data_IF_763824995038
#
_entry.id   IF_763824995038
#
_cell.length_a   1.000
_cell.length_b   1.000
_cell.length_c   1.000
_cell.angle_alpha   90.00
_cell.angle_beta   90.00
_cell.angle_gamma   90.00
#
_symmetry.space_group_name_H-M   'P 1'
#
loop_
_entity.id
_entity.type
_entity.pdbx_description
1 polymer ?
#
# COMPACT_ATOMS: atom_id res chain seq x y z
N UNK A 1 -45.28 2.24 -38.91
CA UNK A 1 -44.48 1.94 -38.02
C UNK A 1 -43.21 1.79 -37.68
N UNK A 2 -42.67 1.52 -36.73
CA UNK A 2 -41.93 1.96 -36.40
C UNK A 2 -40.73 3.37 -35.82
N UNK A 3 -41.17 3.80 -34.88
CA UNK A 3 -40.29 4.65 -33.92
C UNK A 3 -39.48 3.96 -33.52
N UNK A 4 -38.32 3.70 -33.33
CA UNK A 4 -36.79 3.05 -32.52
C UNK A 4 -35.72 4.03 -32.07
N UNK A 5 -35.68 5.13 -31.61
CA UNK A 5 -34.41 5.97 -31.52
C UNK A 5 -33.30 5.23 -30.30
N UNK A 6 -32.22 5.13 -30.70
CA UNK A 6 -30.84 6.03 -29.80
C UNK A 6 -31.41 6.14 -28.32
N UNK A 7 -30.44 4.47 -27.58
CA UNK A 7 -30.73 4.48 -26.25
C UNK A 7 -29.53 3.53 -26.17
N UNK A 8 -28.01 3.31 -26.14
CA UNK A 8 -27.05 2.57 -25.49
C UNK A 8 -25.98 3.12 -25.39
N UNK A 9 -25.71 4.23 -26.20
CA UNK A 9 -24.68 4.99 -26.29
C UNK A 9 -24.29 5.76 -25.27
N UNK A 10 -25.44 6.34 -24.59
CA UNK A 10 -25.26 7.86 -23.74
C UNK A 10 -24.84 7.26 -22.18
N UNK A 11 -25.32 5.93 -22.17
CA UNK A 11 -25.10 5.20 -20.80
C UNK A 11 -23.84 5.14 -20.02
N UNK A 12 -22.43 4.86 -21.23
CA UNK A 12 -21.17 4.56 -20.98
C UNK A 12 -20.59 5.26 -20.71
N UNK A 13 -21.04 6.79 -21.84
CA UNK A 13 -20.29 7.57 -21.23
C UNK A 13 -20.44 8.72 -20.21
N UNK A 14 -21.51 8.58 -19.64
CA UNK A 14 -22.05 9.01 -18.13
C UNK A 14 -21.16 8.28 -16.73
N UNK A 15 -20.79 7.05 -17.41
CA UNK A 15 -19.95 5.93 -16.05
C UNK A 15 -18.55 6.73 -16.45
N UNK A 16 -18.61 6.59 -17.30
CA UNK A 16 -16.90 7.46 -17.58
C UNK A 16 -16.18 8.78 -17.55
N UNK A 17 -17.58 9.49 -17.35
CA UNK A 17 -17.38 10.83 -17.04
C UNK A 17 -18.22 11.13 -15.46
N UNK A 18 -18.39 10.45 -14.72
CA UNK A 18 -18.58 10.09 -13.19
C UNK A 18 -17.66 9.75 -12.63
N UNK A 19 -16.94 8.51 -13.21
CA UNK A 19 -15.89 8.08 -12.69
C UNK A 19 -14.36 9.36 -12.74
N UNK A 20 -14.37 10.03 -14.05
CA UNK A 20 -13.44 11.11 -14.22
C UNK A 20 -13.37 12.31 -13.36
N UNK A 21 -15.30 12.84 -12.66
CA UNK A 21 -15.49 13.27 -11.80
C UNK A 21 -15.45 13.36 -10.50
N UNK A 22 -15.15 12.02 -10.49
CA UNK A 22 -14.93 11.79 -8.83
C UNK A 22 -13.45 11.71 -8.23
N UNK A 23 -12.77 11.72 -9.37
CA UNK A 23 -11.17 11.23 -9.17
C UNK A 23 -10.24 12.75 -9.03
N UNK A 24 -10.80 13.95 -10.15
CA UNK A 24 -10.20 14.79 -10.26
C UNK A 24 -11.59 16.16 -9.61
N UNK A 25 -12.67 16.02 -8.57
CA UNK A 25 -13.61 16.36 -7.74
C UNK A 25 -12.37 16.35 -6.03
N UNK A 26 -11.51 15.13 -6.11
CA UNK A 26 -11.09 15.54 -4.64
C UNK A 26 -10.00 16.28 -4.42
N UNK A 27 -9.19 16.30 -5.66
CA UNK A 27 -7.95 16.94 -6.37
C UNK A 27 -8.17 18.49 -6.12
N UNK A 28 -9.55 18.78 -6.74
CA UNK A 28 -9.81 20.12 -6.50
C UNK A 28 -10.13 20.55 -5.62
N UNK A 29 -10.73 20.23 -4.90
CA UNK A 29 -11.11 20.25 -3.61
C UNK A 29 -10.55 20.14 -2.22
N UNK A 30 -9.34 19.17 -2.71
CA UNK A 30 -8.20 19.27 -1.97
C UNK A 30 -7.40 20.24 -2.44
N UNK A 31 -7.12 20.99 -3.67
CA UNK A 31 -6.01 21.84 -3.78
C UNK A 31 -6.91 23.10 -3.17
N UNK A 32 -7.91 23.41 -3.61
CA UNK A 32 -9.18 24.87 -3.14
C UNK A 32 -8.95 24.39 -1.42
N UNK A 33 -9.60 23.69 -0.47
CA UNK A 33 -9.38 23.29 0.56
C UNK A 33 -7.52 24.16 0.64
N UNK A 34 -7.06 23.21 0.36
CA UNK A 34 -5.51 24.14 1.08
C UNK A 34 -4.99 25.06 0.44
N UNK A 35 -5.35 25.73 -0.62
CA UNK A 35 -5.39 27.01 -0.87
C UNK A 35 -5.76 28.27 0.17
N UNK A 36 -7.40 27.72 0.80
CA UNK A 36 -8.31 28.24 1.88
C UNK A 36 -7.42 28.20 3.01
N UNK A 37 -6.46 27.23 3.42
CA UNK A 37 -6.55 27.23 4.61
C UNK A 37 -4.67 28.10 4.73
N UNK A 38 -4.18 27.75 3.55
CA UNK A 38 -2.58 28.82 3.65
C UNK A 38 -2.77 30.18 3.32
N UNK A 39 -4.27 30.49 2.65
CA UNK A 39 -4.73 31.83 2.50
C UNK A 39 -5.41 32.34 4.33
N UNK A 40 -5.87 31.38 4.93
CA UNK A 40 -6.18 31.77 6.38
C UNK A 40 -5.30 31.84 6.94
N UNK A 41 -3.84 30.77 7.47
CA UNK A 41 -3.27 31.02 8.06
C UNK A 41 -2.04 32.28 7.87
N UNK A 42 -1.83 32.66 6.47
CA UNK A 42 -1.36 34.24 5.96
C UNK A 42 -2.28 35.02 6.47
N UNK A 43 -3.33 34.80 6.55
CA UNK A 43 -4.33 36.14 7.71
C UNK A 43 -4.21 36.20 9.21
N UNK A 44 -3.81 34.71 9.26
CA UNK A 44 -4.14 34.52 11.07
C UNK A 44 -3.46 33.46 11.58
N UNK A 45 -1.63 34.29 11.59
CA UNK A 45 -0.59 33.52 11.47
C UNK A 45 -0.95 33.24 13.11
N UNK A 46 -1.29 34.05 14.34
CA UNK A 46 -1.30 33.84 15.78
C UNK A 46 -2.28 32.28 15.81
N UNK A 47 -2.90 31.87 15.00
CA UNK A 47 -4.34 31.21 15.21
C UNK A 47 -3.43 29.56 14.70
N UNK A 48 -2.69 29.62 14.17
CA UNK A 48 -2.27 28.21 12.95
C UNK A 48 -0.83 28.10 13.87
N UNK A 49 -1.11 26.73 14.01
CA UNK A 49 0.64 26.39 14.03
C UNK A 49 1.70 26.34 13.00
N UNK A 50 3.00 26.68 13.39
CA UNK A 50 4.04 26.56 12.47
C UNK A 50 4.74 25.46 12.62
N UNK A 51 5.50 24.68 11.65
CA UNK A 51 6.31 23.59 11.06
C UNK A 51 7.04 23.37 12.73
N UNK A 52 7.55 24.85 13.19
CA UNK A 52 8.49 24.38 14.42
C UNK A 52 7.98 23.95 15.68
N UNK A 53 6.74 24.32 15.73
CA UNK A 53 5.63 23.40 16.89
C UNK A 53 5.75 22.47 17.25
N UNK A 54 5.26 21.68 16.08
CA UNK A 54 5.00 20.44 15.98
C UNK A 54 6.21 19.18 16.14
N UNK A 55 6.00 18.91 16.85
CA UNK A 55 7.04 17.51 17.94
C UNK A 55 7.15 16.57 16.92
N UNK A 56 6.90 16.15 15.97
CA UNK A 56 6.75 14.97 14.98
C UNK A 56 5.87 14.15 14.29
N UNK A 57 5.54 13.24 12.96
CA UNK A 57 4.46 13.33 12.54
C UNK A 57 4.80 11.54 12.44
N UNK A 58 3.62 10.69 12.10
CA UNK A 58 3.02 9.64 12.06
C UNK A 58 2.82 9.20 10.54
N UNK A 59 3.50 8.60 9.91
CA UNK A 59 3.42 8.36 8.63
C UNK A 59 3.21 6.83 8.15
N UNK A 60 2.25 6.05 7.75
CA UNK A 60 1.76 5.31 7.23
C UNK A 60 2.04 5.07 5.67
N UNK A 61 3.39 4.62 5.48
CA UNK A 61 3.52 4.49 4.33
C UNK A 61 2.82 2.91 3.00
N UNK A 62 2.51 2.14 3.80
CA UNK A 62 2.02 1.36 2.78
C UNK A 62 2.20 0.09 3.72
N UNK A 63 1.98 -1.00 3.02
CA UNK A 63 1.82 -1.06 1.28
C UNK A 63 0.62 -1.63 1.14
N UNK A 64 0.15 -1.09 -0.50
CA UNK A 64 -1.18 -1.07 -1.04
C UNK A 64 -1.69 -2.83 -0.76
N UNK A 65 -2.75 -3.19 -1.10
CA UNK A 65 -3.31 -4.22 -0.51
C UNK A 65 -2.50 -4.79 0.81
N UNK A 66 -2.53 -4.28 1.52
CA UNK A 66 -1.87 -4.74 2.68
C UNK A 66 -2.69 -4.30 3.91
N UNK A 67 -4.41 -3.91 3.87
CA UNK A 67 -4.85 -4.02 5.00
C UNK A 67 -4.59 -2.12 5.57
N UNK A 68 -3.86 -1.20 5.07
CA UNK A 68 -4.48 -0.26 5.37
C UNK A 68 -5.49 0.93 5.99
N UNK A 69 -6.31 0.48 5.54
CA UNK A 69 -7.72 1.13 5.82
C UNK A 69 -7.87 0.48 6.87
N UNK A 70 -7.97 -1.12 7.34
CA UNK A 70 -7.52 -1.79 8.44
C UNK A 70 -6.51 -0.58 9.66
N UNK A 71 -5.17 -0.92 9.45
CA UNK A 71 -4.58 0.44 10.22
C UNK A 71 -4.90 1.60 10.68
N UNK A 72 -6.00 2.19 9.66
CA UNK A 72 -6.27 3.39 9.53
C UNK A 72 -7.35 3.24 10.64
N UNK A 73 -8.20 2.57 10.86
CA UNK A 73 -9.17 1.99 11.93
C UNK A 73 -8.61 2.27 13.10
N UNK A 74 -7.31 1.77 13.40
CA UNK A 74 -6.69 1.25 14.61
C UNK A 74 -6.47 2.59 15.08
N UNK A 75 -5.33 3.30 14.62
CA UNK A 75 -4.99 4.59 14.89
C UNK A 75 -5.75 5.93 15.14
N UNK A 76 -6.86 5.50 14.24
CA UNK A 76 -8.02 6.81 14.69
C UNK A 76 -8.57 6.22 16.05
N UNK A 77 -8.13 5.23 16.60
CA UNK A 77 -9.21 4.82 17.90
C UNK A 77 -7.94 5.03 19.16
N UNK A 78 -6.80 5.30 18.67
CA UNK A 78 -5.91 5.60 19.83
C UNK A 78 -6.02 7.36 20.43
N UNK A 79 -6.26 7.34 21.83
CA UNK A 79 -6.18 9.00 22.31
C UNK A 79 -4.59 9.88 22.22
N UNK A 80 -4.95 10.71 22.09
CA UNK A 80 -3.95 11.41 21.78
C UNK A 80 -3.02 11.88 20.23
N UNK A 81 -3.65 11.45 19.67
CA UNK A 81 -3.52 11.40 17.61
C UNK A 81 -4.55 12.30 17.11
N UNK A 82 -4.20 13.47 16.00
CA UNK A 82 -4.86 14.00 15.32
C UNK A 82 -5.56 13.51 14.68
N UNK A 83 -7.01 13.70 14.08
CA UNK A 83 -7.79 12.94 12.88
C UNK A 83 -6.83 12.76 11.83
N UNK A 84 -6.76 11.50 11.84
CA UNK A 84 -5.89 10.70 10.22
C UNK A 84 -6.57 11.57 9.38
N UNK A 85 -5.35 11.95 8.23
CA UNK A 85 -5.64 11.88 7.37
C UNK A 85 -5.38 10.57 5.70
N UNK A 86 -6.19 10.32 5.04
CA UNK A 86 -5.97 9.46 4.02
C UNK A 86 -6.81 9.56 2.81
N UNK A 87 -5.99 9.62 1.33
CA UNK A 87 -4.71 9.38 1.47
C UNK A 87 -4.31 10.96 0.68
N UNK A 88 -2.61 11.38 1.46
CA UNK A 88 -2.28 12.48 1.24
C UNK A 88 -1.80 13.35 -0.53
N UNK A 89 -1.14 11.98 -0.50
CA UNK A 89 -0.30 11.56 -1.70
C UNK A 89 1.03 13.24 -1.61
N UNK A 90 1.19 13.52 -0.77
CA UNK A 90 2.30 14.42 -1.02
C UNK A 90 3.61 14.24 -1.68
N UNK A 91 4.03 13.45 -0.27
CA UNK A 91 5.89 13.27 -1.30
C UNK A 91 5.94 12.54 -2.75
N UNK A 92 4.74 11.66 -3.20
CA UNK A 92 4.80 11.10 -4.60
C UNK A 92 4.31 12.00 -5.53
N UNK A 93 2.98 12.92 -5.61
CA UNK A 93 2.44 13.12 -6.69
C UNK A 93 2.21 14.90 -6.43
N UNK A 94 2.21 15.23 -5.24
CA UNK A 94 1.80 16.85 -4.88
C UNK A 94 3.43 17.59 -4.69
N UNK A 95 4.62 16.71 -4.59
CA UNK A 95 5.85 17.36 -4.06
C UNK A 95 6.43 18.05 -5.48
N UNK A 96 6.06 17.05 -7.00
CA UNK A 96 6.63 18.16 -8.18
C UNK A 96 5.99 19.05 -8.50
N UNK A 97 4.86 19.76 -7.81
CA UNK A 97 3.96 21.24 -8.02
C UNK A 97 5.50 22.10 -7.53
N UNK A 98 6.48 21.58 -6.03
CA UNK A 98 7.38 22.66 -6.03
C UNK A 98 8.80 22.13 -6.47
N UNK A 99 8.37 21.69 -7.65
CA UNK A 99 10.14 21.26 -8.42
C UNK A 99 11.25 22.13 -8.75
N UNK A 100 10.33 23.40 -9.24
CA UNK A 100 11.19 24.49 -10.07
C UNK A 100 11.60 25.36 -8.52
N UNK A 101 10.43 25.49 -7.70
CA UNK A 101 11.21 26.07 -6.44
C UNK A 101 12.27 25.69 -5.62
N UNK A 102 11.99 24.01 -5.43
CA UNK A 102 13.40 23.50 -4.83
C UNK A 102 14.83 23.46 -5.69
N UNK A 103 14.27 23.45 -7.30
CA UNK A 103 15.66 23.82 -8.15
C UNK A 103 16.11 24.93 -8.11
N UNK A 104 15.25 26.36 -7.97
CA UNK A 104 15.92 27.44 -7.99
C UNK A 104 16.68 28.04 -6.66
N UNK A 105 16.00 27.54 -5.49
CA UNK A 105 17.03 27.64 -4.10
C UNK A 105 16.04 26.31 -3.34
N UNK A 106 17.33 25.83 -3.02
CA UNK A 106 17.08 24.43 -2.56
C UNK A 106 16.77 23.93 -0.98
N UNK A 107 17.06 25.19 -0.18
CA UNK A 107 16.91 25.55 0.93
C UNK A 107 15.74 25.97 1.59
N UNK A 108 15.32 27.64 0.53
CA UNK A 108 14.03 27.61 0.57
C UNK A 108 12.97 27.01 -0.12
N UNK A 109 13.38 26.16 -1.00
CA UNK A 109 12.25 25.66 -1.69
C UNK A 109 11.87 24.40 -0.74
N UNK A 110 12.93 23.44 0.51
CA UNK A 110 12.37 22.72 1.00
C UNK A 110 11.52 23.50 2.17
N UNK A 111 12.04 24.16 2.40
CA UNK A 111 11.77 24.86 3.73
C UNK A 111 9.92 25.41 3.39
N UNK A 112 9.65 25.83 1.88
CA UNK A 112 8.23 25.68 1.67
C UNK A 112 7.52 24.40 1.87
N UNK A 113 8.10 23.41 0.95
CA UNK A 113 7.60 22.05 0.87
C UNK A 113 7.12 21.48 2.16
N UNK A 114 8.30 21.54 3.23
CA UNK A 114 7.69 21.67 4.88
C UNK A 114 6.85 21.98 5.05
N UNK A 115 6.16 23.30 5.06
CA UNK A 115 5.08 24.85 5.08
C UNK A 115 3.73 24.01 4.49
N UNK A 116 3.89 24.07 3.01
CA UNK A 116 2.90 23.26 2.27
C UNK A 116 2.41 21.85 2.49
N UNK A 117 3.43 20.99 3.03
CA UNK A 117 3.21 19.47 3.99
C UNK A 117 2.01 19.83 5.02
N UNK A 118 2.81 20.69 6.15
CA UNK A 118 2.28 21.42 7.04
C UNK A 118 0.59 22.10 6.80
N UNK A 119 0.22 22.86 5.99
CA UNK A 119 -0.68 23.40 5.91
C UNK A 119 -1.85 22.27 5.72
N UNK A 120 -1.19 21.50 5.16
CA UNK A 120 -2.61 20.31 4.66
C UNK A 120 -3.32 19.85 6.25
N UNK A 121 -2.74 20.33 7.14
CA UNK A 121 -3.36 19.30 8.81
C UNK A 121 -4.33 20.64 8.92
N UNK A 122 -4.68 21.74 8.33
CA UNK A 122 -5.49 22.94 8.58
C UNK A 122 -5.17 23.94 9.88
N UNK A 123 -5.74 24.62 10.16
CA UNK A 123 -5.33 25.72 10.96
C UNK A 123 -6.62 24.53 12.10
N UNK A 124 -5.46 24.17 13.18
CA UNK A 124 -6.07 23.14 14.20
C UNK A 124 -4.96 24.21 15.16
N UNK A 125 -5.54 24.35 16.41
CA UNK A 125 -4.28 24.59 17.46
C UNK A 125 -3.86 23.00 17.93
N UNK A 126 -2.53 22.96 17.27
CA UNK A 126 -2.45 21.49 18.37
C UNK A 126 -2.09 21.79 19.53
N UNK A 127 -3.23 21.93 19.83
CA UNK A 127 -3.40 21.79 21.37
C UNK A 127 -2.15 20.23 22.47
N UNK A 128 -1.90 21.07 23.18
CA UNK A 128 -0.52 20.53 23.73
C UNK A 128 -0.91 18.80 23.72
N UNK A 129 -0.02 18.38 22.85
CA UNK A 129 -0.21 16.66 22.47
C UNK A 129 -1.26 16.07 21.20
N UNK A 130 -0.92 16.76 20.60
CA UNK A 130 -2.15 15.92 19.27
C UNK A 130 -0.74 16.23 18.35
N UNK A 131 -0.45 14.86 18.00
CA UNK A 131 0.63 13.96 16.92
C UNK A 131 -0.21 13.71 15.21
N UNK A 132 -0.03 14.57 14.04
CA UNK A 132 0.02 14.48 12.82
C UNK A 132 -0.34 13.54 12.12
N UNK A 133 -1.12 12.57 11.76
CA UNK A 133 -1.06 11.25 11.37
C UNK A 133 -1.77 11.11 9.73
N UNK A 134 -1.02 10.52 8.72
CA UNK A 134 -1.24 10.17 7.48
C UNK A 134 -1.28 8.47 7.26
N UNK A 135 -2.02 8.36 6.22
CA UNK A 135 -1.48 6.79 5.20
C UNK A 135 -1.79 7.35 4.31
N UNK A 136 -0.69 6.89 3.07
CA UNK A 136 -0.59 6.82 1.61
C UNK A 136 0.36 5.63 1.24
N UNK A 137 -0.58 4.46 0.65
CA UNK A 137 0.04 3.24 0.81
C UNK A 137 1.16 3.08 -0.34
N UNK A 138 1.43 3.99 -1.85
CA UNK A 138 2.56 4.31 -2.41
C UNK A 138 3.58 4.85 -1.89
N UNK A 139 3.51 5.17 -1.05
CA UNK A 139 5.17 5.92 -0.20
C UNK A 139 5.95 4.79 -0.26
N UNK A 140 5.19 3.44 0.13
CA UNK A 140 6.28 2.53 0.58
C UNK A 140 7.17 2.09 -0.75
N UNK A 141 6.33 2.22 -2.21
CA UNK A 141 6.71 1.47 -3.47
C UNK A 141 7.20 2.41 -4.30
N UNK A 142 7.04 3.73 -4.45
CA UNK A 142 7.69 4.73 -4.77
C UNK A 142 8.66 5.53 -4.54
N UNK A 143 9.76 5.02 -5.60
CA UNK A 143 11.76 5.24 -4.87
C UNK A 143 12.07 6.55 -4.18
N UNK A 144 11.28 7.33 -5.24
CA UNK A 144 11.38 9.00 -5.11
C UNK A 144 11.06 9.44 -3.61
N UNK A 145 10.05 8.81 -2.71
CA UNK A 145 9.41 9.12 -1.77
C UNK A 145 10.30 9.25 -0.57
N UNK A 146 10.90 7.84 -0.11
CA UNK A 146 11.90 7.79 0.96
C UNK A 146 12.99 9.20 0.75
N UNK A 147 13.41 9.24 -0.20
CA UNK A 147 14.73 10.73 -0.27
C UNK A 147 13.55 11.98 -0.23
N UNK A 148 12.62 12.29 -0.96
CA UNK A 148 12.31 13.35 -0.65
C UNK A 148 10.92 13.57 0.72
N UNK A 149 10.53 12.96 1.13
CA UNK A 149 10.05 12.56 2.51
C UNK A 149 11.38 12.74 3.61
N UNK A 150 12.46 12.35 3.38
CA UNK A 150 13.44 12.30 4.31
C UNK A 150 13.81 13.81 4.07
N UNK A 151 14.36 14.51 2.80
CA UNK A 151 14.88 15.91 2.47
C UNK A 151 13.73 16.82 3.01
N UNK A 152 12.64 16.89 2.67
CA UNK A 152 11.47 17.63 3.25
C UNK A 152 11.43 17.38 5.06
N UNK A 153 11.38 16.83 5.42
CA UNK A 153 11.24 16.36 7.02
C UNK A 153 12.15 15.97 7.66
N UNK A 154 13.73 16.50 6.94
CA UNK A 154 14.93 16.55 7.88
C UNK A 154 14.61 17.21 9.09
N UNK A 155 14.46 18.72 8.63
CA UNK A 155 14.64 19.62 10.53
C UNK A 155 13.73 19.00 11.51
N UNK A 156 12.68 17.58 10.92
CA UNK A 156 11.94 16.54 12.12
C UNK A 156 11.78 15.58 11.96
N UNK A 157 13.32 15.16 11.81
CA UNK A 157 13.57 13.80 11.15
C UNK A 157 13.29 12.54 12.55
N UNK A 158 13.58 13.09 13.92
CA UNK A 158 13.90 12.01 14.98
C UNK A 158 12.26 11.77 15.46
N UNK A 159 11.41 13.11 14.85
CA UNK A 159 10.14 12.91 15.79
C UNK A 159 9.58 12.24 14.46
N UNK A 160 9.47 11.90 13.23
CA UNK A 160 8.76 10.62 12.56
C UNK A 160 9.01 9.60 12.49
N UNK A 161 7.83 9.15 12.66
CA UNK A 161 7.47 7.74 12.92
C UNK A 161 6.95 6.82 11.30
N UNK A 162 6.96 6.12 11.15
CA UNK A 162 6.88 5.69 9.81
C UNK A 162 6.39 3.97 10.11
N UNK A 163 5.01 4.08 9.17
CA UNK A 163 4.29 2.29 9.52
C UNK A 163 4.11 1.30 8.79
N UNK A 164 4.81 0.51 8.09
CA UNK A 164 4.32 -0.50 6.98
C UNK A 164 3.61 -1.85 7.37
N UNK A 165 2.44 -2.00 6.84
CA UNK A 165 1.63 -3.21 6.95
C UNK A 165 1.62 -4.36 5.61
N UNK A 166 2.70 -5.35 6.18
CA UNK A 166 2.99 -6.12 4.84
C UNK A 166 1.72 -7.35 5.19
N UNK A 167 1.74 -8.04 3.79
CA UNK A 167 0.78 -8.88 3.35
C UNK A 167 1.70 -10.02 2.98
N UNK A 168 1.57 -11.22 2.80
CA UNK A 168 1.92 -12.29 2.02
C UNK A 168 2.03 -12.03 0.16
N UNK A 169 2.73 -11.77 -0.54
CA UNK A 169 2.84 -10.79 -1.69
C UNK A 169 1.91 -12.00 -2.86
N UNK A 170 2.07 -13.05 -2.58
CA UNK A 170 0.89 -13.63 -3.74
C UNK A 170 -0.48 -12.97 -3.39
N UNK A 171 -1.39 -13.25 -2.77
CA UNK A 171 -2.20 -12.89 -2.33
C UNK A 171 -2.72 -11.33 -1.89
N UNK A 172 -1.47 -10.85 -2.05
CA UNK A 172 -1.51 -9.11 -1.83
C UNK A 172 -1.60 -8.54 -3.97
N UNK A 173 -0.97 -9.40 -4.14
CA UNK A 173 -0.58 -8.91 -5.47
C UNK A 173 -2.18 -9.11 -6.86
N UNK A 174 -2.38 -10.55 -6.08
CA UNK A 174 -3.83 -10.47 -6.82
C UNK A 174 -4.91 -9.93 -6.25
N UNK A 175 -5.45 -9.27 -5.08
CA UNK A 175 -5.92 -8.00 -4.35
C UNK A 175 -5.83 -7.05 -4.90
N UNK A 176 -4.77 -6.43 -5.60
CA UNK A 176 -4.29 -5.66 -6.53
C UNK A 176 -4.99 -5.41 -7.61
N UNK A 177 -4.74 -6.99 -8.36
CA UNK A 177 -5.30 -6.77 -9.41
C UNK A 177 -6.72 -6.40 -9.96
N UNK A 178 -7.43 -6.74 -8.99
CA UNK A 178 -8.85 -6.34 -8.47
C UNK A 178 -9.37 -5.58 -8.56
N UNK A 179 -8.37 -4.62 -7.75
CA UNK A 179 -8.55 -2.89 -7.25
C UNK A 179 -8.52 -2.14 -8.68
N UNK A 180 -7.89 -2.57 -9.73
CA UNK A 180 -7.84 -2.48 -10.74
C UNK A 180 -9.08 -1.96 -11.73
N UNK A 181 -9.76 -3.19 -11.88
CA UNK A 181 -11.15 -3.87 -12.18
C UNK A 181 -11.60 -4.82 -11.96
N UNK A 182 -12.99 -4.87 -11.09
CA UNK A 182 -13.52 -6.35 -10.99
C UNK A 182 -13.99 -7.05 -11.64
N UNK A 183 -14.20 -6.63 -12.99
CA UNK A 183 -15.03 -7.46 -14.55
C UNK A 183 -13.46 -8.02 -14.80
N UNK A 184 -12.15 -7.88 -14.70
CA UNK A 184 -10.98 -8.72 -15.37
C UNK A 184 -10.80 -10.41 -15.00
N UNK A 185 -10.69 -10.65 -16.29
CA UNK A 185 -10.50 -12.30 -16.62
C UNK A 185 -9.62 -13.03 -15.38
N UNK A 186 -9.71 -13.74 -14.66
CA UNK A 186 -8.12 -14.38 -14.11
C UNK A 186 -6.91 -14.36 -14.80
N UNK A 187 -7.39 -15.03 -15.96
CA UNK A 187 -6.62 -15.26 -16.97
C UNK A 187 -5.08 -14.16 -17.27
N UNK A 188 -6.08 -12.72 -17.54
CA UNK A 188 -5.32 -11.73 -17.50
C UNK A 188 -4.45 -11.30 -16.71
N UNK A 189 -4.17 -11.78 -15.48
CA UNK A 189 -3.90 -11.77 -14.32
C UNK A 189 -2.35 -12.64 -14.87
N UNK A 190 -2.38 -13.75 -14.85
CA UNK A 190 -1.89 -14.98 -15.41
C UNK A 190 -0.53 -14.07 -16.11
N UNK A 191 -0.93 -14.19 -17.56
CA UNK A 191 -0.28 -13.53 -18.70
C UNK A 191 0.51 -12.03 -18.05
N UNK A 192 -0.36 -11.03 -17.30
CA UNK A 192 0.28 -9.71 -16.74
C UNK A 192 1.40 -10.20 -15.69
N UNK A 193 1.16 -11.09 -14.81
CA UNK A 193 2.27 -11.88 -14.30
C UNK A 193 3.15 -12.78 -14.58
N UNK A 194 3.54 -13.10 -15.75
CA UNK A 194 4.56 -13.74 -16.22
C UNK A 194 5.05 -12.61 -17.27
N UNK A 195 4.71 -12.07 -17.86
CA UNK A 195 5.04 -10.64 -18.37
C UNK A 195 6.13 -9.92 -17.76
N UNK A 196 5.30 -9.69 -16.32
CA UNK A 196 6.29 -8.83 -14.76
C UNK A 196 7.41 -9.61 -14.56
N UNK A 197 7.16 -11.17 -14.38
CA UNK A 197 8.46 -12.33 -14.24
C UNK A 197 9.56 -11.81 -14.72
N UNK A 198 9.29 -11.94 -16.44
CA UNK A 198 10.39 -12.16 -17.58
C UNK A 198 10.90 -10.53 -17.53
N UNK A 199 10.01 -9.64 -17.17
CA UNK A 199 11.18 -8.01 -17.26
C UNK A 199 11.94 -8.04 -15.55
N UNK A 200 11.50 -8.59 -14.65
CA UNK A 200 11.84 -8.71 -13.40
C UNK A 200 13.11 -9.23 -13.48
N UNK A 201 13.17 -10.31 -13.82
CA UNK A 201 14.53 -10.94 -14.21
C UNK A 201 15.29 -11.24 -14.99
N UNK A 202 14.87 -10.30 -16.53
CA UNK A 202 16.08 -9.58 -17.28
C UNK A 202 16.55 -8.44 -16.69
N UNK A 203 15.57 -7.23 -15.69
CA UNK A 203 16.32 -5.81 -15.19
C UNK A 203 16.69 -5.60 -14.34
N UNK A 204 16.12 -6.04 -13.33
CA UNK A 204 16.15 -6.41 -12.13
C UNK A 204 17.04 -6.48 -10.98
N UNK A 205 17.83 -7.54 -12.02
CA UNK A 205 18.68 -8.77 -11.23
C UNK A 205 20.71 -7.95 -11.32
N UNK A 206 20.52 -7.42 -12.34
CA UNK A 206 21.87 -6.97 -12.68
C UNK A 206 22.64 -5.48 -12.60
N UNK A 207 22.38 -5.37 -11.08
CA UNK A 207 23.17 -4.04 -10.71
C UNK A 207 21.90 -2.84 -10.62
N UNK A 208 20.62 -3.09 -10.81
CA UNK A 208 19.66 -2.30 -10.57
C UNK A 208 19.40 -2.63 -9.43
N UNK A 209 19.06 -3.18 -8.33
CA UNK A 209 18.30 -3.77 -7.13
C UNK A 209 19.44 -4.07 -6.12
N UNK A 210 19.21 -3.92 -5.13
CA UNK A 210 20.41 -3.77 -4.28
C UNK A 210 20.24 -5.20 -3.14
N UNK A 211 21.40 -6.31 -3.89
CA UNK A 211 21.76 -6.98 -3.32
C UNK A 211 23.12 -6.96 -2.60
N UNK A 212 23.78 -5.80 -2.40
CA UNK A 212 25.25 -5.49 -1.90
C UNK A 212 24.64 -4.50 -1.02
N UNK A 213 24.40 -4.44 0.31
CA UNK A 213 24.34 -2.72 0.95
C UNK A 213 24.95 -1.76 0.89
N UNK A 214 26.28 -2.45 0.47
CA UNK A 214 27.27 -1.30 0.11
C UNK A 214 26.98 -0.26 -0.96
N UNK A 215 25.73 0.02 -2.30
CA UNK A 215 25.73 1.13 -2.88
C UNK A 215 24.19 1.48 -2.85
N UNK A 216 23.92 2.95 -2.09
CA UNK A 216 22.72 3.24 -2.24
C UNK A 216 22.67 3.78 -3.66
N UNK A 217 21.94 4.07 -4.52
CA UNK A 217 21.51 4.63 -5.48
C UNK A 217 20.59 5.71 -5.20
N UNK A 218 20.58 7.00 -5.68
CA UNK A 218 19.15 8.01 -6.21
C UNK A 218 18.04 7.06 -6.38
N UNK A 219 16.85 7.41 -6.34
CA UNK A 219 15.93 6.86 -7.25
C UNK A 219 15.61 7.09 -8.66
N UNK A 220 15.97 8.56 -9.13
CA UNK A 220 15.89 8.63 -10.44
C UNK A 220 17.20 7.85 -11.17
N UNK A 221 18.37 7.43 -10.65
CA UNK A 221 19.26 6.54 -11.30
C UNK A 221 18.56 4.83 -10.86
N UNK A 222 17.99 4.67 -10.18
CA UNK A 222 17.00 3.48 -10.14
C UNK A 222 16.22 3.20 -11.39
N UNK A 223 15.51 4.09 -11.50
CA UNK A 223 14.24 4.11 -12.42
C UNK A 223 14.72 4.43 -13.95
N UNK A 224 15.96 5.41 -14.01
CA UNK A 224 16.52 5.45 -16.01
C UNK A 224 17.37 4.41 -15.86
N UNK A 225 17.96 3.24 -15.15
CA UNK A 225 18.45 1.97 -15.73
C UNK A 225 17.34 1.62 -15.49
N UNK A 226 16.49 1.04 -14.99
CA UNK A 226 15.52 0.19 -15.57
C UNK A 226 15.06 0.41 -16.83
N UNK A 227 14.29 1.99 -17.04
CA UNK A 227 14.10 1.99 -18.02
C UNK A 227 15.12 1.39 -19.21
N UNK A 228 16.39 1.96 -19.49
CA UNK A 228 17.12 1.29 -20.27
C UNK A 228 17.82 0.10 -20.68
N UNK A 229 17.20 -0.82 -19.37
CA UNK A 229 17.37 -2.13 -19.66
C UNK A 229 16.16 -2.47 -20.40
N UNK A 230 15.14 -2.10 -19.70
CA UNK A 230 13.79 -2.64 -20.48
C UNK A 230 13.37 -2.49 -21.71
N UNK A 231 13.93 -1.39 -22.60
CA UNK A 231 13.93 -0.61 -23.93
C UNK A 231 14.91 -1.42 -24.34
N UNK A 232 16.32 -1.98 -23.75
CA UNK A 232 16.85 -2.79 -24.52
C UNK A 232 16.64 -4.34 -25.03
N UNK A 233 16.00 -4.91 -23.80
CA UNK A 233 15.40 -6.49 -23.78
C UNK A 233 14.04 -6.52 -23.92
N UNK A 234 13.33 -5.58 -23.96
CA UNK A 234 12.04 -5.95 -24.05
C UNK A 234 10.93 -5.58 -25.58
N UNK A 235 10.91 -6.45 -26.59
CA UNK A 235 10.74 -6.64 -28.02
C UNK A 235 9.67 -5.49 -28.00
N UNK A 236 8.41 -5.66 -27.22
CA UNK A 236 6.93 -5.13 -27.69
C UNK A 236 6.79 -3.72 -27.27
N UNK A 237 7.82 -3.12 -27.21
CA UNK A 237 7.64 -1.66 -26.73
C UNK A 237 6.19 -1.23 -25.88
N UNK A 238 5.40 -2.07 -25.22
CA UNK A 238 4.78 -1.79 -24.29
C UNK A 238 5.10 -0.98 -22.82
N UNK A 239 3.58 0.32 -22.84
CA UNK A 239 4.26 1.16 -22.40
C UNK A 239 3.91 0.79 -20.47
N UNK A 240 3.71 -0.16 -20.23
CA UNK A 240 3.19 -0.64 -18.97
C UNK A 240 4.58 -0.69 -17.90
N UNK A 241 5.82 -0.64 -18.30
CA UNK A 241 7.15 -0.33 -17.88
C UNK A 241 7.58 1.12 -17.95
N UNK A 242 6.96 1.72 -18.80
CA UNK A 242 7.59 3.23 -18.85
C UNK A 242 7.06 4.33 -17.72
N UNK A 243 5.92 4.22 -17.17
CA UNK A 243 5.37 4.45 -16.00
C UNK A 243 6.21 3.98 -14.42
N UNK A 244 6.94 3.33 -14.74
CA UNK A 244 7.84 3.24 -13.35
C UNK A 244 9.30 3.75 -13.67
N UNK A 245 9.38 4.65 -14.91
CA UNK A 245 10.63 5.52 -15.17
C UNK A 245 10.08 6.62 -15.63
N UNK A 246 8.76 7.03 -15.85
CA UNK A 246 8.42 8.59 -16.27
C UNK A 246 8.32 9.69 -14.73
N UNK A 247 9.08 10.48 -15.27
CA UNK A 247 8.43 11.64 -14.18
C UNK A 247 7.20 11.93 -14.40
N UNK A 248 6.29 12.13 -13.19
CA UNK A 248 5.08 12.39 -12.89
C UNK A 248 4.98 13.52 -13.78
N UNK A 249 5.02 13.88 -14.94
CA UNK A 249 4.54 15.31 -15.94
C UNK A 249 3.14 14.56 -16.14
N UNK A 250 2.40 16.10 -15.99
CA UNK A 250 0.59 15.48 -16.35
C UNK A 250 0.32 15.26 -17.48
N UNK A 251 1.72 14.50 -18.71
CA UNK A 251 1.19 13.99 -20.08
C UNK A 251 1.29 12.46 -19.96
N UNK A 252 1.64 11.86 -19.03
CA UNK A 252 1.16 10.36 -19.21
C UNK A 252 -0.04 10.04 -19.94
N UNK A 253 0.26 9.77 -21.45
CA UNK A 253 -0.44 9.75 -22.67
C UNK A 253 -1.59 8.34 -22.03
N UNK A 254 -3.03 8.59 -22.30
CA UNK A 254 -4.15 7.58 -22.12
C UNK A 254 -3.87 6.66 -23.05
N UNK A 255 -3.23 5.46 -23.01
CA UNK A 255 -2.62 4.27 -24.30
C UNK A 255 -4.15 3.22 -23.45
N UNK A 256 -4.20 2.82 -24.69
CA UNK A 256 -4.92 1.56 -24.24
C UNK A 256 -4.24 1.14 -24.78
N UNK A 257 -4.86 -0.86 -24.30
CA UNK A 257 -4.09 -1.75 -25.22
C UNK A 257 -5.02 -2.15 -26.46
N UNK A 258 -4.92 -3.28 -26.59
CA UNK A 258 -6.12 -3.52 -28.27
C UNK A 258 -7.31 -3.85 -27.73
N UNK A 259 -7.66 -4.29 -26.63
CA UNK A 259 -8.96 -4.70 -25.74
C UNK A 259 -9.66 -3.54 -25.26
N UNK A 260 -9.02 -2.64 -25.07
CA UNK A 260 -9.84 -1.09 -24.64
C UNK A 260 -9.23 -0.72 -22.89
N UNK A 261 -8.01 -1.88 -22.43
CA UNK A 261 -7.70 -1.32 -20.87
C UNK A 261 -6.91 -0.16 -21.33
N UNK A 262 -7.12 0.54 -20.30
CA UNK A 262 -5.84 1.43 -19.75
C UNK A 262 -4.51 1.23 -19.09
N UNK A 263 -3.46 1.98 -19.88
CA UNK A 263 -2.00 1.02 -19.17
C UNK A 263 -2.04 2.07 -17.45
N UNK A 264 -2.82 2.78 -17.38
CA UNK A 264 -3.46 3.48 -15.47
C UNK A 264 -3.43 2.80 -14.76
N UNK A 265 -3.83 1.40 -15.26
CA UNK A 265 -4.43 0.18 -14.11
C UNK A 265 -3.05 -0.62 -13.87
N UNK A 266 -2.09 -0.69 -14.78
CA UNK A 266 -0.86 -1.95 -14.12
C UNK A 266 0.27 -1.40 -13.77
N UNK A 267 0.05 -0.22 -12.73
CA UNK A 267 1.63 -0.41 -12.22
C UNK A 267 2.29 -1.39 -11.39
N UNK A 268 3.20 -1.80 -11.68
CA UNK A 268 4.26 -3.12 -11.21
C UNK A 268 3.70 -3.70 -10.25
N UNK A 269 2.67 -4.68 -10.27
CA UNK A 269 1.68 -4.99 -9.14
C UNK A 269 2.71 -6.40 -8.36
N UNK A 270 3.85 -6.47 -8.54
CA UNK A 270 4.98 -7.04 -8.14
C UNK A 270 6.22 -6.73 -7.34
N UNK A 271 6.73 -5.96 -8.34
CA UNK A 271 7.29 -4.96 -7.05
C UNK A 271 6.66 -4.07 -6.10
N UNK A 272 5.52 -4.03 -5.65
CA UNK A 272 4.79 -3.66 -5.05
C UNK A 272 5.18 -4.99 -3.72
N UNK A 273 5.29 -6.05 -3.86
CA UNK A 273 5.74 -6.94 -3.07
C UNK A 273 7.12 -7.16 -2.83
N UNK A 274 7.93 -6.59 -3.09
CA UNK A 274 9.16 -6.55 -2.73
C UNK A 274 10.06 -5.50 -1.71
N UNK A 275 9.40 -6.20 -0.85
CA UNK A 275 9.29 -5.51 0.35
C UNK A 275 10.71 -4.90 1.20
N UNK A 276 11.71 -6.04 0.91
CA UNK A 276 13.37 -5.52 1.35
C UNK A 276 14.01 -5.11 0.42
N UNK A 277 13.48 -4.57 -1.05
CA UNK A 277 14.20 -3.39 -1.47
C UNK A 277 13.14 -2.22 -1.29
N UNK A 278 12.23 -1.93 -0.54
CA UNK A 278 11.40 -1.23 -0.39
C UNK A 278 11.86 -0.44 1.02
N UNK A 279 12.11 -1.36 1.77
CA UNK A 279 13.02 -0.74 3.24
C UNK A 279 14.12 -0.38 2.84
N UNK A 280 15.27 -1.02 2.30
CA UNK A 280 16.26 -0.67 1.98
C UNK A 280 16.28 0.75 1.02
N UNK A 281 15.28 1.12 0.16
CA UNK A 281 15.14 2.62 -0.01
C UNK A 281 14.76 3.74 0.92
N UNK A 282 14.25 3.04 2.02
CA UNK A 282 14.09 3.68 3.11
C UNK A 282 15.38 4.13 4.03
N UNK A 283 16.09 3.31 4.13
CA UNK A 283 17.51 2.99 4.76
C UNK A 283 18.44 4.09 3.96
N UNK A 284 18.68 4.12 2.80
CA UNK A 284 19.25 4.49 2.26
C UNK A 284 19.50 6.43 1.90
N UNK A 285 18.07 6.52 1.69
CA UNK A 285 17.58 7.49 2.23
C UNK A 285 17.51 8.57 3.63
N UNK A 286 18.21 7.47 4.57
CA UNK A 286 18.66 7.98 6.22
C UNK A 286 17.96 8.39 6.97
N UNK A 287 16.97 7.20 6.46
CA UNK A 287 16.14 6.81 7.89
C UNK A 287 16.47 5.44 8.71
N UNK A 288 16.32 5.71 9.71
CA UNK A 288 16.73 4.85 11.05
C UNK A 288 15.67 3.59 11.15
N UNK A 289 15.92 2.35 11.16
CA UNK A 289 15.14 1.18 11.37
C UNK A 289 14.40 1.54 12.71
N UNK A 290 14.34 1.75 13.62
CA UNK A 290 13.96 2.23 14.81
C UNK A 290 12.56 3.14 14.47
N UNK A 291 13.14 3.73 13.24
CA UNK A 291 11.76 4.87 12.80
C UNK A 291 10.89 4.14 12.14
N UNK A 292 10.75 2.91 12.14
CA UNK A 292 10.12 2.45 10.92
C UNK A 292 8.87 0.79 11.76
N UNK A 293 8.14 0.91 12.25
CA UNK A 293 7.23 0.47 12.98
C UNK A 293 6.54 -0.84 11.47
N UNK A 294 6.77 -2.26 11.82
CA UNK A 294 6.32 -3.02 10.24
C UNK A 294 5.52 -3.87 11.39
N UNK A 295 3.98 -4.35 10.25
CA UNK A 295 3.28 -5.57 11.42
C UNK A 295 2.66 -5.92 9.88
N UNK A 296 2.02 -6.95 10.36
CA UNK A 296 1.50 -7.88 9.00
C UNK A 296 -0.40 -7.32 8.85
N UNK A 297 -0.62 -8.01 8.31
CA UNK A 297 -2.22 -7.96 7.89
C UNK A 297 -2.89 -9.58 8.99
N UNK A 298 -2.17 -10.97 8.97
CA UNK A 298 -2.67 -11.59 9.39
C UNK A 298 -2.52 -11.41 11.32
N UNK A 299 -1.65 -10.13 11.97
CA UNK A 299 -1.16 -9.76 12.97
C UNK A 299 -2.34 -9.07 13.88
N UNK A 300 -2.75 -8.06 12.70
CA UNK A 300 -3.74 -7.39 12.49
C UNK A 300 -4.79 -7.46 13.00
N UNK A 301 -5.49 -9.28 12.39
CA UNK A 301 -6.15 -9.56 12.15
C UNK A 301 -6.74 -10.80 13.52
N UNK A 302 -5.64 -11.62 13.64
CA UNK A 302 -5.34 -12.60 14.99
C UNK A 302 -4.92 -12.46 16.56
N UNK A 303 -4.09 -11.02 16.12
CA UNK A 303 -3.92 -10.63 17.33
C UNK A 303 -3.75 -8.77 17.75
N UNK A 304 -4.83 -8.29 17.55
CA UNK A 304 -5.16 -7.18 17.00
C UNK A 304 -4.99 -6.23 18.54
N UNK A 305 -5.14 -6.98 19.84
CA UNK A 305 -4.69 -6.05 20.74
C UNK A 305 -3.20 -6.25 20.97
N UNK A 306 -2.23 -7.03 20.49
CA UNK A 306 -0.92 -7.00 20.72
C UNK A 306 -0.57 -6.11 19.94
N UNK A 307 -0.60 -5.83 18.75
CA UNK A 307 -0.74 -5.12 17.56
C UNK A 307 -0.43 -3.69 17.72
N UNK A 308 -1.75 -3.49 18.11
CA UNK A 308 -1.96 -2.08 19.03
C UNK A 308 -1.11 -1.64 19.96
N UNK A 309 -0.93 -2.35 20.90
CA UNK A 309 -0.20 -1.96 22.15
C UNK A 309 1.32 -1.49 21.57
N UNK A 310 1.87 -2.97 20.69
CA UNK A 310 3.23 -2.07 20.08
C UNK A 310 3.13 -1.22 19.08
N UNK A 311 2.45 -1.23 18.60
CA UNK A 311 2.03 0.15 17.72
C UNK A 311 1.95 1.54 18.77
N UNK A 312 1.35 1.56 19.64
CA UNK A 312 1.08 2.89 20.73
C UNK A 312 2.31 3.35 21.31
N UNK A 313 2.93 1.70 21.61
CA UNK A 313 4.20 2.27 22.79
C UNK A 313 5.37 2.76 21.46
N UNK A 314 5.80 2.15 20.17
CA UNK A 314 6.57 2.63 19.42
C UNK A 314 5.81 4.33 18.96
N UNK A 315 4.49 4.33 18.56
CA UNK A 315 4.60 6.05 18.10
C UNK A 315 5.10 6.68 19.47
N UNK A 316 4.75 6.02 20.87
CA UNK A 316 5.07 6.79 22.10
C UNK A 316 3.95 8.08 22.94
N UNK A 317 4.00 8.90 23.47
CA UNK A 317 3.52 9.94 23.32
C UNK A 317 3.44 10.84 23.31
N UNK A 318 1.81 11.82 22.63
CA UNK A 318 0.69 11.45 23.30
C UNK A 318 -0.40 10.71 22.87
N UNK A 319 0.54 9.41 22.02
CA UNK A 319 -0.84 8.33 21.90
C UNK A 319 -0.73 7.42 22.73
N UNK A 320 -1.72 7.13 23.06
CA UNK A 320 -1.96 5.73 23.89
C UNK A 320 -3.51 4.86 23.97
N UNK A 321 -3.26 3.59 23.89
CA UNK A 321 -4.39 2.83 23.32
C UNK A 321 -5.72 2.69 25.12
N UNK A 322 -6.27 3.83 24.11
CA UNK A 322 -7.76 4.16 25.32
C UNK A 322 -7.90 2.49 26.03
N UNK A 323 -8.52 2.89 27.33
CA UNK A 323 -8.99 1.64 27.95
C UNK A 323 -10.16 0.95 27.83
N UNK A 324 -11.34 2.31 27.13
CA UNK A 324 -12.58 1.38 26.22
C UNK A 324 -11.90 0.40 25.10
N UNK A 325 -11.24 1.38 24.33
CA UNK A 325 -10.77 0.47 23.10
C UNK A 325 -9.99 -0.66 23.48
N UNK A 326 -8.75 -1.06 24.36
CA UNK A 326 -8.53 -1.76 24.63
C UNK A 326 -9.42 -2.99 25.09
N UNK A 327 -10.51 -2.28 26.16
CA UNK A 327 -11.44 -3.81 26.59
C UNK A 327 -12.63 -4.57 25.18
N UNK A 328 -12.70 -3.42 24.12
CA UNK A 328 -13.05 -3.87 23.19
C UNK A 328 -12.60 -4.81 22.33
N UNK A 329 -11.35 -4.62 21.81
CA UNK A 329 -10.26 -5.70 21.24
C UNK A 329 -10.18 -6.78 22.25
N UNK A 330 -10.44 -6.60 23.75
CA UNK A 330 -10.11 -8.46 24.58
C UNK A 330 -11.83 -8.91 24.33
N UNK A 331 -12.41 -8.02 23.88
CA UNK A 331 -13.74 -8.92 23.59
C UNK A 331 -13.94 -9.33 22.19
N UNK A 332 -12.74 -9.66 21.03
CA UNK A 332 -12.95 -9.93 20.04
C UNK A 332 -13.31 -8.70 18.97
N UNK A 333 -13.74 -7.56 19.26
CA UNK A 333 -14.15 -6.30 18.41
C UNK A 333 -13.24 -6.36 17.18
N UNK A 334 -13.08 -6.55 15.87
CA UNK A 334 -12.34 -6.94 14.67
C UNK A 334 -12.81 -5.36 14.01
N UNK A 335 -11.40 -4.56 14.02
CA UNK A 335 -12.18 -3.49 12.92
C UNK A 335 -12.12 -3.89 11.73
N UNK A 336 -13.36 -3.27 10.93
CA UNK A 336 -13.69 -4.10 9.74
C UNK A 336 -13.23 -4.46 9.08
N UNK A 337 -13.28 -5.68 8.23
CA UNK A 337 -12.70 -6.20 7.32
C UNK A 337 -13.50 -5.83 6.20
N UNK A 338 -12.68 -5.11 5.34
CA UNK A 338 -13.09 -4.43 4.09
C UNK A 338 -13.08 -5.66 3.13
N UNK A 339 -15.05 -5.66 3.06
CA UNK A 339 -15.21 -7.17 2.25
C UNK A 339 -14.81 -7.31 0.34
N UNK A 340 -14.10 -6.72 0.53
CA UNK A 340 -13.58 -6.86 -1.10
C UNK A 340 -12.89 -8.24 -1.92
N UNK A 341 -12.64 -8.54 -0.86
CA UNK A 341 -11.66 -10.13 -1.07
C UNK A 341 -12.37 -11.26 -1.31
N UNK A 342 -14.06 -11.06 -0.61
CA UNK A 342 -15.00 -12.39 -0.70
C UNK A 342 -15.21 -12.53 -1.76
N UNK A 343 -15.35 -12.09 -3.33
CA UNK A 343 -15.58 -11.90 -4.77
C UNK A 343 -14.91 -12.20 -5.45
N UNK A 344 -13.64 -12.10 -5.41
CA UNK A 344 -12.60 -12.62 -5.91
C UNK A 344 -12.71 -13.88 -6.65
N UNK A 345 -12.72 -14.67 -7.91
CA UNK A 345 -12.45 -16.03 -8.37
C UNK A 345 -10.95 -16.38 -7.76
N UNK A 346 -10.95 -17.81 -7.30
CA UNK A 346 -9.95 -18.10 -7.04
C UNK A 346 -8.35 -18.37 -8.09
N UNK A 347 -7.58 -18.01 -7.09
CA UNK A 347 -6.39 -17.50 -8.37
C UNK A 347 -5.76 -18.89 -8.94
N UNK A 348 -5.60 -19.03 -10.81
CA UNK A 348 -4.95 -20.23 -11.45
C UNK A 348 -3.95 -20.98 -10.54
N UNK A 349 -3.62 -21.86 -10.50
CA UNK A 349 -3.18 -22.64 -9.81
C UNK A 349 -1.10 -22.60 -10.67
N UNK A 350 -1.32 -22.48 -11.78
CA UNK A 350 -0.09 -22.22 -12.62
C UNK A 350 0.38 -20.88 -11.65
N UNK A 351 -0.06 -19.57 -11.70
CA UNK A 351 -0.17 -18.61 -11.29
C UNK A 351 0.46 -18.22 -9.94
N UNK A 352 -0.18 -18.80 -9.06
CA UNK A 352 -0.17 -19.39 -7.53
C UNK A 352 1.51 -20.07 -7.42
N UNK A 353 1.80 -20.57 -8.39
CA UNK A 353 2.81 -21.48 -7.83
C UNK A 353 4.18 -20.30 -8.54
N UNK A 354 3.96 -19.96 -9.86
CA UNK A 354 4.84 -18.79 -10.51
C UNK A 354 5.22 -17.68 -9.72
N UNK A 355 4.25 -17.01 -8.49
CA UNK A 355 4.35 -16.12 -7.76
C UNK A 355 4.90 -16.53 -6.64
N UNK A 356 4.59 -17.95 -5.88
CA UNK A 356 5.06 -18.40 -5.00
C UNK A 356 6.86 -18.73 -5.14
N UNK A 357 7.33 -19.00 -6.43
CA UNK A 357 8.76 -19.35 -6.45
C UNK A 357 9.30 -18.02 -7.02
N UNK A 358 8.61 -17.07 -7.37
CA UNK A 358 9.40 -15.65 -7.84
C UNK A 358 9.25 -14.67 -6.49
N UNK A 359 8.65 -14.87 -5.81
CA UNK A 359 8.69 -14.08 -4.44
C UNK A 359 9.80 -14.55 -2.83
N UNK A 360 9.97 -16.11 -3.14
CA UNK A 360 10.98 -16.70 -2.35
C UNK A 360 12.26 -16.16 -2.14
N UNK A 361 12.84 -15.86 -2.75
CA UNK A 361 14.59 -14.84 -2.82
C UNK A 361 13.92 -13.42 -2.32
N UNK A 362 13.15 -13.04 -2.87
CA UNK A 362 12.59 -11.65 -2.32
C UNK A 362 11.89 -11.49 -0.52
N UNK A 363 11.46 -12.51 -0.17
CA UNK A 363 10.78 -13.17 0.99
C UNK A 363 11.58 -13.13 2.09
N UNK A 364 12.99 -13.97 1.41
CA UNK A 364 14.14 -14.25 2.23
C UNK A 364 14.79 -13.24 2.61
N UNK A 365 14.88 -12.21 1.38
CA UNK A 365 16.16 -11.06 1.57
C UNK A 365 15.36 -10.34 2.41
N UNK A 366 14.28 -9.85 2.67
CA UNK A 366 13.38 -9.11 3.55
C UNK A 366 13.45 -9.73 5.27
N UNK A 367 13.37 -11.34 5.15
CA UNK A 367 13.29 -11.54 6.72
C UNK A 367 15.08 -11.38 7.10
N UNK A 368 16.08 -11.75 5.93
CA UNK A 368 17.79 -11.11 6.50
C UNK A 368 17.77 -9.91 6.70
N UNK A 369 17.07 -8.82 6.04
CA UNK A 369 16.91 -7.53 6.41
C UNK A 369 16.22 -7.14 7.93
N UNK A 370 15.31 -7.76 7.81
CA UNK A 370 15.11 -7.55 9.33
C UNK A 370 15.48 -7.81 10.59
N UNK A 371 16.33 -9.32 9.93
CA UNK A 371 17.55 -9.87 11.61
C UNK A 371 18.58 -9.07 11.26
N UNK A 372 18.84 -8.20 10.44
CA UNK A 372 20.21 -7.51 10.64
C UNK A 372 20.11 -6.12 11.12
N UNK A 373 18.88 -5.24 11.12
CA UNK A 373 18.66 -4.44 11.49
C UNK A 373 17.12 -4.21 12.61
N UNK A 374 17.33 -2.98 13.76
CA UNK A 374 16.36 -3.12 14.47
C UNK A 374 15.28 -2.20 14.11
N UNK A 375 14.60 -3.00 13.27
CA UNK A 375 13.47 -2.60 13.07
C UNK A 375 12.20 -2.52 13.80
N UNK A 376 11.56 -1.81 14.27
CA UNK A 376 9.92 -2.20 15.21
C UNK A 376 9.03 -3.42 15.05
N UNK A 377 9.28 -4.54 15.17
CA UNK A 377 8.82 -5.37 13.94
C UNK A 377 9.05 -6.70 14.99
N UNK A 378 8.19 -7.44 15.05
CA UNK A 378 8.34 -9.14 15.23
C UNK A 378 8.51 -10.41 14.00
N UNK A 379 10.05 -10.19 13.79
CA UNK A 379 10.40 -10.95 12.55
C UNK A 379 9.34 -11.94 12.30
N UNK A 380 8.90 -13.01 13.68
CA UNK A 380 8.80 -14.20 13.35
C UNK A 380 7.09 -14.04 12.56
N UNK A 381 6.83 -13.51 13.28
CA UNK A 381 5.04 -12.93 12.35
C UNK A 381 5.13 -12.34 11.07
N UNK A 382 6.45 -11.86 10.55
CA UNK A 382 6.36 -11.20 9.34
C UNK A 382 6.96 -12.86 8.61
N UNK A 383 7.42 -13.71 9.50
CA UNK A 383 8.03 -14.96 8.40
C UNK A 383 6.78 -16.04 8.24
N UNK A 384 5.70 -16.13 9.47
CA UNK A 384 4.82 -16.43 9.24
C UNK A 384 3.55 -16.27 8.20
N UNK A 385 3.24 -14.54 7.97
CA UNK A 385 2.62 -13.85 7.01
C UNK A 385 3.34 -13.45 5.93
N UNK A 386 4.83 -14.57 5.46
CA UNK A 386 5.33 -14.67 4.41
C UNK A 386 4.93 -16.21 3.74
N UNK A 387 4.90 -16.96 4.76
CA UNK A 387 4.67 -18.36 4.48
C UNK A 387 5.90 -19.29 5.03
N UNK A 388 7.28 -18.71 5.30
CA UNK A 388 8.70 -19.00 5.51
C UNK A 388 8.35 -19.91 6.62
N UNK A 389 8.22 -19.64 7.64
CA UNK A 389 7.72 -20.45 8.84
C UNK A 389 7.35 -22.37 8.02
N UNK A 390 7.94 -23.08 8.08
CA UNK A 390 7.14 -24.53 8.23
C UNK A 390 6.55 -24.91 9.35
N UNK A 391 4.96 -25.08 9.43
CA UNK A 391 4.16 -25.19 10.38
C UNK A 391 4.85 -26.16 11.44
N UNK A 392 4.82 -26.20 12.49
CA UNK A 392 5.66 -27.60 13.43
C UNK A 392 4.22 -28.76 12.89
N UNK A 393 5.17 -29.86 13.22
CA UNK A 393 4.07 -31.06 13.25
C UNK A 393 2.84 -30.85 14.10
N UNK A 394 2.37 -30.43 15.09
CA UNK A 394 1.44 -30.13 16.29
C UNK A 394 0.46 -28.72 15.40
N UNK A 395 0.82 -28.19 14.59
CA UNK A 395 0.17 -26.82 13.76
C UNK A 395 -0.91 -27.69 12.32
N UNK A 396 -0.16 -29.09 12.15
CA UNK A 396 -1.02 -30.20 10.88
C UNK A 396 -2.38 -30.84 11.26
N UNK A 397 -1.40 -31.20 12.51
CA UNK A 397 -2.64 -32.04 13.54
C UNK A 397 -3.52 -31.24 13.90
N UNK A 398 -3.78 -29.73 13.98
CA UNK A 398 -5.21 -29.30 14.39
C UNK A 398 -5.77 -28.92 13.55
N UNK A 399 -5.55 -29.35 11.89
CA UNK A 399 -6.84 -29.04 10.87
C UNK A 399 -7.25 -29.88 10.11
N UNK A 400 -6.76 -31.35 10.71
CA UNK A 400 -7.33 -32.41 10.32
C UNK A 400 -8.86 -33.36 11.19
N UNK A 401 -9.05 -32.17 12.16
CA UNK A 401 -9.64 -32.28 13.48
C UNK A 401 -11.51 -32.11 13.35
N UNK A 402 -11.56 -31.40 12.21
CA UNK A 402 -12.49 -30.22 11.96
C UNK A 402 -13.52 -30.74 10.21
N UNK A 403 -12.86 -32.07 9.91
CA UNK A 403 -13.34 -32.61 8.54
C UNK A 403 -14.15 -34.05 8.71
N UNK A 404 -15.01 -34.25 9.37
CA UNK A 404 -15.43 -35.22 10.32
C UNK A 404 -16.98 -35.51 10.82
N UNK A 405 -17.89 -34.86 9.79
CA UNK A 405 -19.31 -35.43 10.33
C UNK A 405 -20.31 -34.68 9.35
N UNK A 406 -20.96 -35.46 7.86
CA UNK A 406 -22.08 -35.43 7.32
C UNK A 406 -21.78 -35.99 6.09
N UNK A 407 -22.52 -37.20 6.56
CA UNK A 407 -23.03 -37.92 5.09
C UNK A 407 -23.40 -39.31 5.21
N UNK A 408 -24.36 -40.25 6.07
CA UNK A 408 -24.65 -41.24 5.55
C UNK A 408 -26.04 -41.22 5.13
N UNK A 409 -26.69 -41.14 3.88
CA UNK A 409 -27.61 -41.79 2.81
C UNK A 409 -28.82 -42.10 3.42
N UNK A 410 -29.60 -41.06 2.40
CA UNK A 410 -31.18 -41.67 2.33
C UNK A 410 -31.05 -42.13 0.28
N UNK A 411 -31.28 -42.88 0.38
CA UNK A 411 -32.09 -43.46 -0.58
C UNK A 411 -32.65 -45.08 -0.68
N UNK A 412 -34.21 -44.72 -0.92
CA UNK A 412 -35.23 -46.04 -1.20
C UNK A 412 -34.74 -46.58 -2.70
N UNK A 413 -34.76 -47.62 -2.74
CA UNK A 413 -35.91 -48.39 -3.93
C UNK A 413 -36.28 -49.94 -3.39
N UNK A 414 -37.24 -49.99 -4.35
CA UNK A 414 -38.05 -51.55 -3.89
C UNK A 414 -37.96 -52.76 -4.80
N UNK A 415 -38.57 -53.65 -4.09
CA UNK A 415 -38.65 -55.23 -5.08
C UNK A 415 -39.53 -55.99 -3.99
N UNK A 416 -40.41 -56.60 -4.00
CA UNK A 416 -41.22 -57.34 -4.10
C UNK A 416 -41.06 -58.60 -3.69
N UNK A 417 -41.35 -59.74 -2.58
CA UNK A 417 -41.45 -60.46 -2.47
C UNK A 417 -42.81 -61.36 -1.83
N UNK A 418 -43.65 -61.81 -2.74
CA UNK A 418 -45.24 -62.18 -2.15
C UNK A 418 -45.54 -63.27 -1.24
N UNK A 419 -45.84 -63.53 -0.30
CA UNK A 419 -46.79 -64.42 -0.18
C UNK A 419 -48.27 -64.59 0.18
N UNK A 420 -48.65 -64.99 -0.85
CA UNK A 420 -49.91 -66.24 -1.19
C UNK A 420 -50.92 -65.39 -1.04
N UNK A 421 -51.83 -65.20 -1.62
CA UNK A 421 -53.26 -65.88 -2.02
C UNK A 421 -54.05 -65.50 -3.10
#
# INVERSE_FOLDING_TARGET
MMAGGCGVTMAVAAAVVALLLCVGADEVLAGSKVKANVAYCNKHPSECSHPEDQSGFVIGIGVQKSGTSSLAGFLNKLDGVVKMRKEMHFFDRNYVLLKDEIEADREQGLKKALQVYHDRWGPQPFADGWLPMEITPVYMYDRRVAYRMMEVLRPKKDGVRLIAVLRNPVPRAYSGFFQLDEKVDPKDFHDLVAAEVDVIRKCYIDGLMFVNEQHCHPAEYQYEALRKCVEENVADGRPWYERFIIPLNNNASKTTNDNGYSYWLHEGILLRGMYADQLKNFLCAGWKPEQIFITTTTHMHTEPLDMTQRLAKFIGPPAKLAGKFKQRLKAGDTIHRGSKTAGHPPMEERTQRLLTEFYEEYNEALVHLLRQHNFACDVAEVERELGLLVRTRAERESDDDDDGGDDDDNAADDDDDVTNK
#
